data_IF_482305013777
#
_entry.id   IF_482305013777
#
_cell.length_a   1.000
_cell.length_b   1.000
_cell.length_c   1.000
_cell.angle_alpha   90.00
_cell.angle_beta   90.00
_cell.angle_gamma   90.00
#
_symmetry.space_group_name_H-M   'P 1'
#
loop_
_entity.id
_entity.type
_entity.pdbx_description
1 polymer ?
#
# COMPACT_ATOMS: atom_id res chain seq x y z
N UNK A 1 1.73 -12.19 20.69
CA UNK A 1 0.11 -11.59 19.56
C UNK A 1 0.74 -11.58 18.19
N UNK A 2 0.20 -12.52 17.15
CA UNK A 2 0.05 -12.58 15.92
C UNK A 2 0.02 -10.95 15.22
N UNK A 3 0.89 -10.02 14.65
CA UNK A 3 0.41 -8.99 13.98
C UNK A 3 -0.57 -9.64 12.37
N UNK A 4 -1.25 -8.92 11.77
CA UNK A 4 -2.32 -9.24 11.26
C UNK A 4 -2.17 -7.77 9.91
N UNK A 5 -1.69 -7.56 8.78
CA UNK A 5 -1.93 -6.60 7.40
C UNK A 5 -3.82 -6.11 7.69
N UNK A 6 -3.11 -4.25 7.84
CA UNK A 6 -4.02 -3.89 7.57
C UNK A 6 -4.22 -2.60 6.34
N UNK A 7 -5.09 -1.93 5.78
CA UNK A 7 -4.60 -1.00 4.90
C UNK A 7 -5.03 0.00 5.44
N UNK A 8 -4.29 0.94 5.55
CA UNK A 8 -4.44 2.29 6.30
C UNK A 8 -5.03 3.25 5.33
N UNK A 9 -6.58 3.49 5.95
CA UNK A 9 -7.65 4.53 5.64
C UNK A 9 -7.44 6.37 5.38
N UNK A 10 -6.90 6.51 6.58
CA UNK A 10 -6.99 8.03 7.10
C UNK A 10 -5.56 7.86 8.00
N UNK A 11 -4.98 8.77 7.52
CA UNK A 11 -3.39 9.46 8.92
C UNK A 11 -2.37 8.21 8.33
N UNK A 12 -1.29 8.70 9.52
CA UNK A 12 -0.10 8.12 9.41
C UNK A 12 0.20 6.88 10.03
N UNK A 13 0.53 5.42 9.82
CA UNK A 13 1.09 4.66 10.45
C UNK A 13 2.39 4.46 10.80
N UNK A 14 2.70 4.17 11.59
CA UNK A 14 4.02 3.41 12.18
C UNK A 14 4.22 1.92 12.12
N UNK A 15 4.80 1.59 10.64
CA UNK A 15 4.53 -0.12 11.16
C UNK A 15 6.02 -0.34 11.71
N UNK A 16 6.30 -1.83 12.11
CA UNK A 16 7.18 -2.46 12.41
C UNK A 16 8.80 -2.17 12.08
N UNK A 17 8.55 -2.01 10.63
CA UNK A 17 9.96 -1.33 9.90
C UNK A 17 10.31 -0.19 10.12
N UNK A 18 9.67 0.33 11.40
CA UNK A 18 9.96 2.32 11.82
C UNK A 18 8.98 2.87 11.09
N UNK A 19 9.07 2.37 9.63
CA UNK A 19 8.47 3.17 8.55
C UNK A 19 6.90 3.62 8.77
N UNK A 20 6.73 4.94 8.23
CA UNK A 20 5.35 5.57 7.94
C UNK A 20 5.07 5.15 6.62
N UNK A 21 3.57 4.62 6.85
CA UNK A 21 2.53 4.44 5.80
C UNK A 21 1.61 5.31 6.17
N UNK A 22 1.50 5.75 4.98
CA UNK A 22 -0.20 6.51 4.58
C UNK A 22 -1.46 5.95 4.11
N UNK A 23 -2.15 6.56 3.81
CA UNK A 23 -3.22 6.24 3.33
C UNK A 23 -2.94 5.42 2.10
N UNK A 24 -3.97 4.70 2.08
CA UNK A 24 -3.76 3.33 0.74
C UNK A 24 -2.46 2.45 0.89
N UNK A 25 -1.27 2.48 1.93
CA UNK A 25 -0.67 1.89 2.40
C UNK A 25 -1.03 0.67 3.62
N UNK A 26 -0.40 -0.58 3.57
CA UNK A 26 -0.67 -1.70 3.79
C UNK A 26 0.28 -1.50 4.80
N UNK A 27 -0.16 -1.94 6.19
CA UNK A 27 0.99 -1.76 7.66
C UNK A 27 0.71 -3.15 8.24
N UNK A 28 1.38 -3.41 8.85
CA UNK A 28 1.47 -4.47 10.20
C UNK A 28 1.57 -4.52 11.03
N UNK A 29 0.20 -4.78 11.93
CA UNK A 29 -0.10 -3.90 13.43
C UNK A 29 -0.61 -5.34 14.03
N UNK A 30 -0.58 -4.99 15.51
CA UNK A 30 -1.51 -5.97 16.26
C UNK A 30 -3.36 -5.89 16.50
N UNK A 31 -4.02 -6.59 16.39
CA UNK A 31 -5.30 -6.44 16.57
C UNK A 31 -5.95 -5.67 17.45
N UNK A 32 -5.45 -5.78 18.54
CA UNK A 32 -5.92 -4.83 19.64
C UNK A 32 -5.87 -3.36 19.62
N UNK A 33 -4.56 -3.06 18.96
CA UNK A 33 -4.56 -1.45 18.08
C UNK A 33 -5.12 -1.27 17.04
N UNK A 34 -4.98 -1.96 16.30
CA UNK A 34 -6.41 -1.92 14.83
C UNK A 34 -7.74 -1.70 14.92
N UNK A 35 -7.91 -2.35 16.60
CA UNK A 35 -9.14 -1.96 16.65
C UNK A 35 -9.69 -0.51 17.36
N UNK A 36 -8.59 0.14 17.75
CA UNK A 36 -8.99 0.82 18.28
C UNK A 36 -8.63 2.03 17.23
N UNK A 37 -8.19 1.80 15.90
CA UNK A 37 -8.57 2.89 15.11
C UNK A 37 -8.98 2.33 13.80
N UNK A 38 -10.24 1.27 13.90
CA UNK A 38 -10.86 0.90 13.01
C UNK A 38 -11.96 2.00 12.32
N UNK A 39 -11.57 3.11 12.34
CA UNK A 39 -12.47 3.99 11.64
C UNK A 39 -11.12 4.92 10.70
N UNK A 40 -9.67 4.22 10.80
CA UNK A 40 -8.08 5.02 10.08
C UNK A 40 -7.57 3.70 9.16
N UNK A 41 -8.39 2.62 10.29
CA UNK A 41 -7.28 1.32 9.49
C UNK A 41 -8.75 0.43 9.32
N UNK A 42 -8.45 -0.51 7.78
CA UNK A 42 -9.61 -1.27 7.47
C UNK A 42 -8.23 -2.99 7.21
N UNK A 43 -9.27 -3.99 8.18
CA UNK A 43 -8.46 -4.91 7.98
C UNK A 43 -8.42 -5.59 6.60
N UNK A 44 -7.29 -5.85 5.98
CA UNK A 44 -6.97 -6.41 4.90
C UNK A 44 -7.25 -7.62 4.67
N UNK A 45 -8.33 -8.24 4.51
CA UNK A 45 -9.32 -9.66 3.72
C UNK A 45 -8.26 -9.79 2.83
N UNK A 46 -7.24 -10.31 2.62
CA UNK A 46 -7.12 -10.71 1.14
C UNK A 46 -7.95 -11.91 0.84
N UNK A 47 -9.41 -11.40 0.16
CA UNK A 47 -9.36 -11.68 -0.48
C UNK A 47 -8.84 -11.99 -1.79
N UNK A 48 -8.29 -13.55 -2.34
CA UNK A 48 -7.26 -13.61 -2.91
C UNK A 48 -7.70 -12.11 -4.58
N UNK A 49 -7.35 -10.98 -4.74
CA UNK A 49 -7.52 -10.27 -6.17
C UNK A 49 -7.21 -11.34 -6.77
N UNK A 50 -7.92 -11.43 -7.83
CA UNK A 50 -7.32 -12.17 -9.47
C UNK A 50 -5.79 -11.14 -9.51
N UNK A 51 -5.05 -11.94 -10.14
CA UNK A 51 -3.86 -11.29 -9.96
C UNK A 51 -3.97 -9.79 -11.46
N UNK A 52 -3.62 -8.37 -10.48
CA UNK A 52 -3.55 -7.04 -11.45
C UNK A 52 -3.09 -7.75 -13.06
N UNK A 53 -4.14 -7.77 -13.41
CA UNK A 53 -4.34 -7.28 -14.76
C UNK A 53 -3.16 -6.14 -15.17
N UNK A 54 -2.41 -6.65 -15.84
CA UNK A 54 -0.81 -5.87 -16.00
C UNK A 54 -1.79 -4.28 -16.52
N UNK A 55 -2.08 -3.38 -16.04
CA UNK A 55 -2.43 -2.16 -16.34
C UNK A 55 -0.92 -1.71 -16.74
N UNK A 56 -0.28 -1.86 -18.11
CA UNK A 56 0.63 -1.08 -18.89
C UNK A 56 1.03 -0.45 -18.11
N UNK A 57 2.01 0.13 -17.12
CA UNK A 57 2.84 1.79 -17.08
C UNK A 57 4.17 1.32 -17.11
N UNK A 58 4.46 0.76 -17.88
CA UNK A 58 6.01 0.80 -18.55
C UNK A 58 6.43 2.70 -19.24
N UNK A 59 6.56 3.66 -18.25
CA UNK A 59 7.94 4.23 -18.53
C UNK A 59 7.48 5.26 -18.88
N UNK A 60 7.10 6.18 -18.69
CA UNK A 60 7.63 8.44 -18.97
C UNK A 60 9.41 8.41 -19.04
N UNK A 61 9.28 8.16 -20.30
CA UNK A 61 10.52 8.81 -20.92
C UNK A 61 10.46 9.68 -22.14
N UNK A 62 10.57 11.40 -21.86
CA UNK A 62 10.55 12.21 -22.90
C UNK A 62 11.11 11.53 -24.04
N UNK A 63 10.92 11.56 -25.20
CA UNK A 63 11.36 11.44 -26.19
C UNK A 63 11.90 12.73 -26.65
N UNK A 64 13.74 12.66 -26.42
CA UNK A 64 14.21 13.60 -26.87
C UNK A 64 15.42 13.51 -28.24
N UNK A 65 14.81 13.72 -29.38
CA UNK A 65 15.34 14.22 -30.46
C UNK A 65 16.80 13.99 -30.80
N UNK A 66 16.97 13.13 -31.93
CA UNK A 66 17.95 13.77 -32.73
C UNK A 66 18.38 12.55 -33.70
N UNK A 67 19.23 12.88 -35.36
CA UNK A 67 18.39 12.74 -36.58
C UNK A 67 19.61 11.78 -37.45
N UNK A 68 19.16 11.65 -38.75
CA UNK A 68 19.68 11.08 -39.66
C UNK A 68 20.42 10.09 -40.34
N UNK A 69 20.39 9.57 -40.83
CA UNK A 69 20.98 8.36 -42.20
C UNK A 69 20.17 7.67 -43.05
#
# INVERSE_FOLDING_TARGET
MPNKSYTVLSGSFRGSDDKLTGPGGVIELPDDVAERFRHQLEVLVVEPAPAPSAAGEGGRKPAKVSPDA
#
